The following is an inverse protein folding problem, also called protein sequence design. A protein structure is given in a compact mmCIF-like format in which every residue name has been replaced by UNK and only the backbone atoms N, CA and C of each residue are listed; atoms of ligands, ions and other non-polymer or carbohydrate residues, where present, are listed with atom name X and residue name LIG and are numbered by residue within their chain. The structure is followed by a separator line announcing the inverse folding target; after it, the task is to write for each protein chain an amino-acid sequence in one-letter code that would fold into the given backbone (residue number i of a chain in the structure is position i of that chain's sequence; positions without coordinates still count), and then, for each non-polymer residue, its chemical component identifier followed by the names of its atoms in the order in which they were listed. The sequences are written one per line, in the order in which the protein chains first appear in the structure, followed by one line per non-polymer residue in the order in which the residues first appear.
data_IF_988565240702
#
_entry.id   IF_988565240702
#
_cell.length_a   1.000
_cell.length_b   1.000
_cell.length_c   1.000
_cell.angle_alpha   90.00
_cell.angle_beta   90.00
_cell.angle_gamma   90.00
#
_symmetry.space_group_name_H-M   'P 1'
#
loop_
_entity.id
_entity.type
_entity.pdbx_description
1 polymer ?
#
# COMPACT_ATOMS: atom_id res chain seq x y z
N UNK A 1 8.94 14.21 -6.94
CA UNK A 1 10.50 14.19 -6.84
C UNK A 1 11.50 15.02 -5.59
N UNK A 2 12.57 13.93 -4.94
CA UNK A 2 13.33 14.39 -3.90
C UNK A 2 13.29 13.70 -2.73
N UNK A 3 14.45 13.55 -1.88
CA UNK A 3 14.24 13.30 -0.27
C UNK A 3 13.40 14.34 0.28
N UNK A 4 12.38 13.38 1.02
CA UNK A 4 11.53 14.96 2.27
C UNK A 4 12.36 15.00 3.26
N UNK A 5 12.38 16.48 3.26
CA UNK A 5 12.87 16.48 4.48
C UNK A 5 11.87 16.58 5.62
N UNK A 6 12.32 16.30 6.65
CA UNK A 6 11.29 15.45 7.76
C UNK A 6 11.77 16.29 8.96
N UNK A 7 10.65 16.77 10.09
CA UNK A 7 10.75 16.74 11.50
C UNK A 7 10.30 15.82 12.37
N UNK A 8 11.21 15.14 13.25
CA UNK A 8 10.54 14.51 14.34
C UNK A 8 9.72 14.92 14.98
N UNK A 9 8.76 14.45 15.44
CA UNK A 9 7.95 15.40 16.36
C UNK A 9 8.31 15.02 17.83
N UNK A 10 7.90 15.95 19.35
CA UNK A 10 8.38 15.19 20.45
C UNK A 10 7.62 14.08 20.84
N UNK A 11 6.82 13.50 20.16
CA UNK A 11 6.46 11.69 20.66
C UNK A 11 6.96 11.12 20.26
N UNK A 12 8.20 10.99 20.14
CA UNK A 12 9.00 9.74 19.37
C UNK A 12 8.13 8.96 18.51
N UNK A 13 7.28 8.73 17.85
CA UNK A 13 6.65 8.05 17.15
C UNK A 13 6.43 8.70 15.95
N UNK A 14 6.41 9.84 15.79
CA UNK A 14 5.69 10.63 14.38
C UNK A 14 6.59 11.76 13.75
N UNK A 15 6.46 11.76 12.27
CA UNK A 15 7.18 12.74 11.37
C UNK A 15 6.45 13.70 10.66
N UNK A 16 6.73 15.06 11.08
CA UNK A 16 5.74 15.89 9.93
C UNK A 16 7.18 16.28 8.49
N UNK A 17 6.31 16.18 7.38
CA UNK A 17 6.78 16.63 6.23
C UNK A 17 7.34 18.23 6.47
N UNK A 18 8.20 18.53 6.12
CA UNK A 18 8.97 20.01 5.91
C UNK A 18 8.77 20.20 4.43
N UNK A 19 8.80 19.40 3.69
CA UNK A 19 8.24 19.66 2.06
C UNK A 19 7.45 18.70 1.50
N UNK A 20 6.97 18.80 0.88
CA UNK A 20 6.24 17.86 -0.19
C UNK A 20 6.76 16.60 -0.73
N UNK A 21 5.98 15.90 -1.04
CA UNK A 21 6.79 14.38 -1.80
C UNK A 21 5.38 14.38 -2.66
N UNK A 22 6.32 13.86 -3.64
CA UNK A 22 5.07 14.06 -4.91
C UNK A 22 5.56 12.55 -5.57
N UNK A 23 4.65 12.27 -6.44
CA UNK A 23 5.02 10.35 -6.97
C UNK A 23 3.50 10.41 -8.09
N UNK A 24 4.45 9.69 -9.64
CA UNK A 24 3.58 9.74 -10.39
C UNK A 24 3.24 8.34 -10.60
N UNK A 25 2.21 7.64 -10.63
CA UNK A 25 2.33 6.08 -10.72
C UNK A 25 2.20 5.47 -12.31
N UNK A 26 2.38 4.17 -12.22
CA UNK A 26 2.03 3.80 -13.86
C UNK A 26 1.23 4.31 -14.92
N UNK A 27 0.11 4.67 -13.88
CA UNK A 27 -1.23 4.94 -14.85
C UNK A 27 -1.34 6.56 -15.15
N UNK A 28 -0.34 6.88 -14.37
CA UNK A 28 -0.46 8.60 -14.57
C UNK A 28 -0.99 9.71 -13.62
N UNK A 29 -1.51 9.10 -12.66
CA UNK A 29 -1.91 9.29 -11.50
C UNK A 29 -0.98 9.61 -10.30
N UNK A 30 -1.12 11.45 -10.04
CA UNK A 30 -0.39 11.77 -9.50
C UNK A 30 -0.74 11.74 -7.52
N UNK A 31 0.15 11.25 -6.78
CA UNK A 31 -0.09 11.00 -5.74
C UNK A 31 0.82 11.93 -4.30
N UNK A 32 0.23 13.06 -3.75
CA UNK A 32 1.03 13.82 -3.13
C UNK A 32 1.16 13.47 -1.51
N UNK A 33 2.14 13.84 -0.76
CA UNK A 33 2.12 13.90 0.45
C UNK A 33 2.75 15.64 0.78
N UNK A 34 1.74 16.64 0.77
CA UNK A 34 1.95 18.18 1.38
C UNK A 34 2.83 17.88 2.09
N UNK A 35 3.52 19.42 2.30
CA UNK A 35 4.20 19.91 3.53
C UNK A 35 3.12 20.21 4.67
N UNK A 36 3.15 19.78 5.97
CA UNK A 36 2.68 19.79 7.07
C UNK A 36 2.11 18.60 7.49
N UNK A 37 2.20 16.92 6.35
CA UNK A 37 2.06 15.87 7.26
C UNK A 37 2.41 15.56 7.67
N UNK A 38 1.45 14.28 9.03
CA UNK A 38 2.01 14.02 9.87
C UNK A 38 1.95 12.52 9.51
N UNK A 39 3.17 11.69 9.67
CA UNK A 39 3.18 10.07 9.20
C UNK A 39 3.96 9.36 10.74
N UNK A 40 3.56 8.66 10.39
CA UNK A 40 3.75 7.67 11.84
C UNK A 40 4.34 5.96 11.69
N UNK A 41 4.61 5.92 10.39
CA UNK A 41 4.57 4.57 9.71
C UNK A 41 3.62 3.37 10.36
N UNK A 42 2.66 3.40 10.48
CA UNK A 42 1.83 2.57 11.20
C UNK A 42 0.78 1.39 10.20
N UNK A 43 1.12 2.46 9.07
CA UNK A 43 0.23 1.66 7.86
C UNK A 43 0.66 0.21 7.40
N UNK A 44 2.14 -0.02 7.80
CA UNK A 44 2.30 -1.15 7.82
C UNK A 44 3.15 -1.81 8.50
N UNK A 45 2.43 -2.96 8.82
CA UNK A 45 2.61 -4.41 9.77
C UNK A 45 4.02 -4.59 10.39
N UNK A 46 4.16 -4.13 11.33
CA UNK A 46 5.04 -4.37 12.34
C UNK A 46 6.11 -5.82 11.96
N UNK A 47 5.73 -7.05 11.76
CA UNK A 47 5.98 -8.49 11.22
C UNK A 47 6.77 -8.09 10.06
N UNK A 48 6.63 -7.22 9.54
CA UNK A 48 7.29 -6.54 7.92
C UNK A 48 8.35 -5.73 8.12
N UNK A 49 8.48 -5.28 9.23
CA UNK A 49 9.93 -4.23 9.28
C UNK A 49 11.28 -4.86 9.95
N UNK A 50 10.89 -6.59 10.22
CA UNK A 50 12.37 -7.18 10.45
C UNK A 50 12.41 -7.56 9.03
N UNK A 51 11.82 -7.80 7.84
CA UNK A 51 11.65 -8.39 6.92
C UNK A 51 12.99 -6.68 5.71
N UNK A 52 12.41 -6.08 6.04
CA UNK A 52 12.16 -4.64 4.88
C UNK A 52 13.31 -3.53 5.51
N UNK A 53 13.15 -3.73 6.98
CA UNK A 53 13.83 -2.37 7.82
C UNK A 53 12.78 -1.78 8.33
N UNK A 54 12.51 -0.87 9.20
CA UNK A 54 11.58 0.38 9.51
C UNK A 54 10.73 0.91 8.67
N UNK A 55 9.38 2.04 8.39
CA UNK A 55 8.67 2.37 7.79
C UNK A 55 9.28 3.43 7.19
N UNK A 56 10.60 4.11 7.98
CA UNK A 56 10.95 4.90 7.80
C UNK A 56 12.82 4.71 7.26
N UNK A 57 13.16 3.71 6.59
CA UNK A 57 14.32 3.13 6.37
C UNK A 57 14.30 2.63 4.75
N UNK A 58 15.60 2.38 4.59
CA UNK A 58 15.87 1.60 3.38
C UNK A 58 15.04 2.63 2.19
N UNK A 59 14.95 1.72 1.17
CA UNK A 59 14.65 1.71 -0.47
C UNK A 59 13.28 2.46 -0.42
N UNK A 60 11.85 1.95 0.63
CA UNK A 60 10.33 1.70 0.22
C UNK A 60 9.77 2.98 1.35
N UNK A 61 11.10 3.90 1.94
CA UNK A 61 10.89 5.20 3.25
C UNK A 61 9.57 5.84 2.17
N UNK A 62 10.59 6.72 1.01
CA UNK A 62 9.17 7.55 0.33
C UNK A 62 8.00 6.94 0.51
N UNK A 63 7.66 5.77 -0.03
CA UNK A 63 6.45 4.79 -0.66
C UNK A 63 5.76 4.73 0.95
N UNK A 64 6.29 4.36 2.03
CA UNK A 64 5.76 4.70 3.03
C UNK A 64 5.30 5.89 3.52
N UNK A 65 5.99 7.14 3.12
CA UNK A 65 5.55 8.64 3.65
C UNK A 65 3.61 8.26 2.59
N UNK A 66 4.03 8.45 1.46
CA UNK A 66 2.98 8.71 0.45
C UNK A 66 1.35 7.35 0.64
N UNK A 67 2.34 6.48 1.80
CA UNK A 67 1.03 5.60 1.77
C UNK A 67 0.23 6.15 3.42
N UNK A 68 1.17 6.43 3.95
CA UNK A 68 0.38 6.93 5.25
C UNK A 68 -0.14 8.10 4.95
N UNK A 69 -0.10 8.74 4.67
CA UNK A 69 -0.90 10.35 3.91
C UNK A 69 -2.31 10.03 3.65
N UNK A 70 -1.54 8.86 2.80
CA UNK A 70 -3.04 8.68 1.64
C UNK A 70 -4.69 7.60 2.79
N UNK A 71 -3.49 6.80 3.07
CA UNK A 71 -4.38 6.34 4.22
C UNK A 71 -5.21 7.24 5.12
N UNK A 72 -4.33 7.93 5.51
CA UNK A 72 -4.81 9.44 6.65
C UNK A 72 -6.38 9.54 6.07
N UNK A 73 -6.07 10.00 4.90
CA UNK A 73 -7.26 10.99 3.73
C UNK A 73 -7.66 10.33 3.20
N UNK A 74 -8.06 9.17 3.27
CA UNK A 74 -9.16 8.42 3.03
C UNK A 74 -9.89 8.93 1.27
N UNK A 75 -8.65 9.76 0.63
CA UNK A 75 -9.26 10.34 -0.38
C UNK A 75 -9.56 9.26 -1.92
N UNK A 76 -8.90 8.14 -1.55
CA UNK A 76 -9.55 7.19 -2.41
C UNK A 76 -9.55 5.43 -2.24
N UNK A 77 -9.70 4.57 -2.83
CA UNK A 77 -10.21 3.37 -2.05
C UNK A 77 -8.67 3.10 -1.29
N UNK A 78 -8.86 2.13 -0.81
CA UNK A 78 -7.60 1.40 0.00
C UNK A 78 -7.11 0.30 -1.05
N UNK A 79 -7.36 -0.10 -1.94
CA UNK A 79 -6.82 -1.05 -2.46
C UNK A 79 -5.94 -0.82 -3.47
N UNK A 80 -6.23 1.05 -4.12
CA UNK A 80 -5.49 2.14 -4.92
C UNK A 80 -4.42 2.38 -4.08
N UNK A 81 -4.22 2.99 -2.82
CA UNK A 81 -3.29 2.82 -1.85
C UNK A 81 -2.51 2.19 -1.79
N UNK A 82 -2.67 0.51 -1.71
CA UNK A 82 -1.90 -0.54 -1.40
C UNK A 82 -0.80 -0.75 -2.86
N UNK A 83 -1.60 -0.50 -3.81
CA UNK A 83 -1.57 -0.26 -5.36
C UNK A 83 -0.20 0.31 -5.61
N UNK A 84 -0.70 1.78 -5.12
CA UNK A 84 0.35 2.83 -5.28
C UNK A 84 1.57 2.69 -4.58
N UNK A 85 1.31 1.92 -3.53
CA UNK A 85 2.37 1.91 -2.56
C UNK A 85 3.57 0.58 -3.31
N UNK A 86 2.66 -0.47 -3.98
CA UNK A 86 3.95 -1.42 -4.68
C UNK A 86 4.52 -0.55 -5.86
N UNK A 87 4.04 0.37 -6.61
CA UNK A 87 4.54 1.13 -7.81
C UNK A 87 5.44 1.54 -7.52
N UNK A 88 5.56 2.51 -6.68
CA UNK A 88 6.44 3.54 -5.50
C UNK A 88 7.68 2.61 -4.82
N UNK A 89 7.75 1.57 -4.64
CA UNK A 89 8.49 0.65 -3.99
C UNK A 89 9.01 0.22 -4.82
N UNK A 90 8.47 -0.37 -6.40
CA UNK A 90 8.96 -0.41 -7.49
C UNK A 90 9.75 0.38 -7.54
N UNK A 91 9.51 1.73 -8.25
CA UNK A 91 10.22 2.92 -8.51
C UNK A 91 11.52 3.21 -7.88
N UNK A 92 11.30 2.79 -6.04
CA UNK A 92 12.64 3.34 -5.35
C UNK A 92 13.61 1.74 -5.49
N UNK A 93 13.21 0.54 -6.21
CA UNK A 93 14.36 -0.04 -6.20
C UNK A 93 14.00 -1.21 -5.39
N UNK A 94 13.04 -1.20 -4.85
CA UNK A 94 12.97 -2.72 -3.51
C UNK A 94 12.65 -3.62 -4.79
N UNK A 95 13.38 -4.85 -4.04
CA UNK A 95 13.05 -6.34 -5.00
C UNK A 95 11.72 -6.66 -5.37
N UNK A 96 11.28 -7.20 -6.47
CA UNK A 96 10.09 -7.50 -7.33
C UNK A 96 9.34 -8.40 -5.82
N UNK A 97 9.92 -8.70 -5.33
CA UNK A 97 9.58 -10.25 -4.47
C UNK A 97 9.07 -9.68 -2.83
N UNK A 98 10.07 -8.56 -2.69
CA UNK A 98 10.04 -7.94 -1.33
C UNK A 98 8.63 -6.87 -1.47
N UNK A 99 8.39 -6.18 -2.79
CA UNK A 99 7.40 -5.04 -2.85
C UNK A 99 5.71 -6.21 -3.08
N UNK A 100 6.00 -7.16 -3.97
CA UNK A 100 4.90 -8.20 -3.58
C UNK A 100 4.62 -8.83 -2.47
N UNK A 101 5.40 -9.13 -1.68
CA UNK A 101 4.94 -9.87 -0.04
C UNK A 101 4.30 -8.54 0.70
N UNK A 102 4.90 -7.08 0.49
CA UNK A 102 4.50 -5.94 1.00
C UNK A 102 2.97 -6.00 0.98
N UNK A 103 2.60 -5.79 -0.43
CA UNK A 103 1.20 -5.96 -1.13
C UNK A 103 0.45 -6.61 -1.00
N UNK A 104 0.90 -8.18 -0.95
CA UNK A 104 0.08 -8.49 -0.08
C UNK A 104 -0.64 -8.59 1.68
N UNK A 105 0.25 -8.36 2.15
CA UNK A 105 -0.03 -8.27 3.59
C UNK A 105 -0.76 -7.22 4.22
N UNK A 106 -0.16 -6.02 3.01
CA UNK A 106 -1.28 -4.92 3.36
C UNK A 106 -2.59 -5.24 2.88
N UNK A 107 -2.97 -5.70 1.49
CA UNK A 107 -4.54 -6.11 1.27
C UNK A 107 -5.15 -7.04 1.63
N UNK A 108 -4.50 -7.85 2.55
CA UNK A 108 -5.33 -8.86 3.18
C UNK A 108 -5.17 -8.52 4.87
N UNK A 109 -4.22 -7.88 5.47
CA UNK A 109 -4.19 -7.48 6.85
C UNK A 109 -4.33 -5.56 7.14
N UNK A 110 -4.20 -5.04 6.34
CA UNK A 110 -4.34 -3.41 6.26
C UNK A 110 -5.82 -3.15 6.52
N UNK A 111 -5.85 -1.68 7.43
CA UNK A 111 -6.51 -1.21 7.82
C UNK A 111 -7.79 -0.94 6.60
N UNK A 112 -8.36 -1.24 6.67
CA UNK A 112 -9.45 -0.94 5.06
C UNK A 112 -10.34 -0.38 5.44
N UNK A 113 -10.79 0.33 4.53
CA UNK A 113 -12.37 1.73 4.77
C UNK A 113 -13.21 1.44 3.86
N UNK A 114 -14.84 1.92 4.02
CA UNK A 114 -15.46 1.75 3.31
C UNK A 114 -15.60 3.77 2.21
N UNK A 115 -14.89 2.99 1.26
CA UNK A 115 -14.77 4.11 0.21
C UNK A 115 -16.35 4.09 -1.08
N UNK A 116 -17.08 5.25 -0.99
CA UNK A 116 -18.25 5.47 -1.36
C UNK A 116 -17.82 5.49 -3.09
N UNK A 117 -17.33 4.30 -3.61
CA UNK A 117 -17.55 4.98 -4.92
C UNK A 117 -19.22 5.37 -5.64
N UNK A 118 -18.99 6.62 -5.58
CA UNK A 118 -19.87 7.22 -6.80
C UNK A 118 -19.99 6.12 -8.03
N UNK A 119 -21.12 5.79 -7.78
CA UNK A 119 -20.86 4.77 -9.16
C UNK A 119 -21.30 5.52 -10.57
N UNK A 120 -20.28 5.52 -11.12
CA UNK A 120 -20.29 5.87 -12.60
C UNK A 120 -21.57 5.04 -13.78
N UNK A 121 -22.01 5.74 -14.58
CA UNK A 121 -22.52 4.91 -15.29
C UNK A 121 -22.03 3.23 -15.51
N UNK A 122 -22.39 2.71 -15.95
CA UNK A 122 -21.56 0.76 -16.44
C UNK A 122 -20.91 1.40 -17.37
N UNK A 123 -19.42 1.44 -17.60
CA UNK A 123 -18.81 1.40 -18.68
C UNK A 123 -18.40 0.21 -19.31
N UNK A 124 -18.79 -0.07 -20.80
CA UNK A 124 -18.49 -1.33 -21.03
C UNK A 124 -16.81 -1.36 -21.77
N UNK A 125 -16.01 -2.49 -21.21
CA UNK A 125 -15.05 -2.54 -20.99
C UNK A 125 -14.77 -4.56 -21.80
N UNK A 126 -14.74 -4.15 -22.50
CA UNK A 126 -14.62 -6.04 -23.71
C UNK A 126 -15.94 -6.88 -23.21
N UNK A 127 -17.04 -5.70 -23.72
CA UNK A 127 -18.06 -6.66 -23.13
C UNK A 127 -18.99 -7.20 -22.40
N UNK A 128 -18.22 -6.82 -21.30
CA UNK A 128 -18.29 -7.33 -19.99
C UNK A 128 -18.96 -5.68 -19.16
N UNK A 129 -19.89 -6.15 -18.36
CA UNK A 129 -20.31 -5.07 -17.50
C UNK A 129 -19.67 -4.99 -15.96
N UNK A 130 -18.52 -4.28 -15.72
CA UNK A 130 -17.82 -4.45 -14.36
C UNK A 130 -18.66 -3.34 -13.62
N UNK A 131 -19.72 -3.84 -12.74
CA UNK A 131 -19.86 -3.65 -11.42
C UNK A 131 -18.80 -4.03 -10.69
N UNK A 132 -17.35 -3.06 -9.87
CA UNK A 132 -16.80 -3.65 -8.60
C UNK A 132 -17.49 -3.27 -7.34
N UNK A 133 -18.22 -3.98 -7.03
CA UNK A 133 -19.09 -4.22 -5.69
C UNK A 133 -18.19 -4.89 -4.91
N UNK A 134 -17.04 -4.91 -5.00
CA UNK A 134 -15.75 -5.25 -3.82
C UNK A 134 -16.65 -5.22 -2.36
N UNK A 135 -16.77 -7.03 -1.84
CA UNK A 135 -17.09 -7.02 -0.40
C UNK A 135 -15.58 -6.27 0.42
N UNK A 136 -15.37 -4.97 0.99
CA UNK A 136 -13.89 -5.22 1.72
C UNK A 136 -13.89 -6.03 2.81
N UNK A 137 -12.81 -6.47 2.46
CA UNK A 137 -12.25 -7.35 3.75
C UNK A 137 -12.13 -6.40 5.34
N UNK A 138 -12.28 -7.13 6.08
CA UNK A 138 -12.26 -6.45 7.63
C UNK A 138 -10.67 -6.17 7.53
N UNK A 139 -9.94 -5.47 8.41
CA UNK A 139 -8.92 -5.50 9.19
C UNK A 139 -8.67 -6.90 9.92
N UNK A 140 -7.59 -7.60 9.45
CA UNK A 140 -7.53 -9.03 10.57
C UNK A 140 -6.44 -8.75 10.85
N UNK A 141 -6.07 -9.52 12.44
CA UNK A 141 -4.71 -9.46 12.86
C UNK A 141 -4.00 -10.20 11.84
N UNK A 142 -2.83 -9.19 12.33
CA UNK A 142 -1.03 -9.81 11.17
C UNK A 142 -1.54 -11.61 11.11
N UNK A 143 -0.97 -12.14 10.35
CA UNK A 143 -0.86 -13.57 10.81
C UNK A 143 0.67 -13.78 9.55
N UNK A 144 1.74 -13.82 10.22
CA UNK A 144 3.13 -14.46 10.11
C UNK A 144 3.21 -15.29 9.24
N UNK A 145 2.58 -16.58 9.49
CA UNK A 145 2.45 -17.95 8.74
C UNK A 145 1.96 -17.36 7.13
N UNK A 146 0.91 -17.25 7.11
CA UNK A 146 0.29 -16.52 5.89
C UNK A 146 1.21 -15.45 5.21
N UNK A 147 2.17 -14.65 6.12
CA UNK A 147 2.79 -13.91 5.20
C UNK A 147 4.01 -15.14 4.65
N UNK A 148 4.58 -15.32 5.23
CA UNK A 148 6.13 -16.52 4.80
C UNK A 148 5.20 -17.48 3.64
N UNK A 149 4.09 -17.86 3.70
CA UNK A 149 3.84 -18.87 2.49
C UNK A 149 3.70 -18.12 1.41
N UNK A 150 2.68 -16.60 1.49
CA UNK A 150 2.42 -16.19 0.30
C UNK A 150 3.93 -15.42 0.02
N UNK A 151 5.02 -15.29 1.10
CA UNK A 151 6.55 -14.98 0.27
C UNK A 151 7.22 -15.64 -0.72
N UNK A 152 7.00 -16.93 0.11
CA UNK A 152 7.44 -18.34 -0.60
C UNK A 152 6.94 -18.45 -2.08
N UNK A 153 5.88 -18.75 -2.23
CA UNK A 153 5.03 -18.89 -3.00
C UNK A 153 5.34 -17.52 -4.48
N UNK A 154 5.56 -16.33 -3.59
CA UNK A 154 5.69 -15.08 -4.75
C UNK A 154 6.92 -14.97 -5.05
N UNK A 155 8.00 -15.80 -4.43
CA UNK A 155 9.50 -15.99 -5.13
C UNK A 155 9.95 -17.18 -6.21
N UNK A 156 8.31 -18.13 -6.02
CA UNK A 156 8.79 -19.23 -6.61
C UNK A 156 7.68 -19.16 -8.10
N UNK A 157 7.07 -17.93 -7.67
CA UNK A 157 6.10 -18.29 -9.16
C UNK A 157 5.70 -17.11 -9.84
N UNK A 158 6.29 -16.34 -8.96
CA UNK A 158 6.32 -14.48 -9.61
C UNK A 158 5.49 -13.71 -10.13
N UNK A 159 4.00 -13.75 -9.29
CA UNK A 159 2.73 -13.84 -9.23
C UNK A 159 2.37 -12.64 -10.25
N UNK A 160 1.56 -12.17 -10.62
CA UNK A 160 0.65 -10.92 -10.79
C UNK A 160 0.27 -10.47 -9.44
N UNK A 161 -0.17 -9.22 -9.64
CA UNK A 161 -0.58 -8.32 -8.48
C UNK A 161 -2.10 -8.82 -8.44
N UNK A 162 -2.68 -8.92 -9.37
CA UNK A 162 -4.38 -10.12 -9.50
C UNK A 162 -4.32 -11.49 -8.94
N UNK A 163 -3.21 -12.46 -8.99
CA UNK A 163 -3.37 -13.55 -8.72
C UNK A 163 -2.67 -13.34 -6.96
N UNK A 164 -2.42 -12.30 -6.44
CA UNK A 164 -2.02 -11.84 -5.66
C UNK A 164 -3.37 -11.86 -4.40
N UNK A 165 -4.15 -11.27 -5.01
CA UNK A 165 -5.35 -10.39 -4.33
C UNK A 165 -6.04 -11.44 -4.66
N UNK A 166 -6.61 -12.67 -5.93
CA UNK A 166 -7.24 -13.99 -5.61
C UNK A 166 -6.51 -14.38 -4.19
N UNK A 167 -5.45 -14.85 -4.77
CA UNK A 167 -5.14 -15.63 -3.04
C UNK A 167 -5.49 -15.18 -2.00
N UNK A 168 -5.27 -13.60 -1.93
CA UNK A 168 -5.95 -13.02 -0.38
C UNK A 168 -7.26 -12.92 -0.04
N UNK A 169 -7.84 -13.23 -1.05
CA UNK A 169 -9.44 -12.82 -1.17
C UNK A 169 -10.03 -14.34 -0.91
N UNK A 170 -9.07 -15.51 -1.43
CA UNK A 170 -9.72 -17.08 -1.01
C UNK A 170 -9.05 -17.76 0.25
N UNK A 171 -8.12 -17.28 0.82
CA UNK A 171 -7.30 -17.73 1.82
C UNK A 171 -8.46 -17.01 3.07
N UNK A 172 -8.60 -18.10 4.02
CA UNK A 172 -9.62 -18.14 5.16
C UNK A 172 -8.77 -16.34 5.98
N UNK A 173 -9.86 -16.23 6.72
CA UNK A 173 -9.27 -15.18 7.80
C UNK A 173 -9.54 -15.74 9.02
#
# INVERSE_FOLDING_TARGET
SGDPITKWNSDGRTMTLLTELSYTDPQGLIWDAPAGSVVDGASIPRYLWSLMGGPFEGKYRNASVLHDVAYTEHKRPWWDCDRMFYNAMRCSGVSIGEAKTMYYALYKFGHHWKFPIKRGKPVKYKGELVTRGEQIPRAIPVNPEQINEARDWISNTDPSLEQIEQRANTEAR
#
